data_IF_524583856180
#
_entry.id   IF_524583856180
#
_cell.length_a   1.000
_cell.length_b   1.000
_cell.length_c   1.000
_cell.angle_alpha   90.00
_cell.angle_beta   90.00
_cell.angle_gamma   90.00
#
_symmetry.space_group_name_H-M   'P 1'
#
loop_
_entity.id
_entity.type
_entity.pdbx_description
1 polymer ?
#
# COMPACT_ATOMS: atom_id res chain seq x y z
N UNK A 1 3.11 12.96 3.71
CA UNK A 1 4.06 12.08 2.97
C UNK A 1 5.20 11.68 4.42
N UNK A 2 5.45 10.51 3.52
CA UNK A 2 6.05 9.34 4.45
C UNK A 2 6.88 10.13 5.31
N UNK A 3 7.21 10.96 5.32
CA UNK A 3 8.83 11.65 6.12
C UNK A 3 7.91 12.04 7.63
N UNK A 4 7.02 12.27 7.60
CA UNK A 4 6.42 12.77 8.91
C UNK A 4 6.18 11.59 10.09
N UNK A 5 5.83 10.32 9.54
CA UNK A 5 5.97 9.22 9.99
C UNK A 5 7.08 8.60 10.17
N UNK A 6 8.48 9.13 9.70
CA UNK A 6 9.62 8.77 10.25
C UNK A 6 10.02 9.55 11.13
N UNK A 7 9.75 10.64 11.10
CA UNK A 7 10.12 11.82 12.17
C UNK A 7 9.56 11.77 13.31
N UNK A 8 8.07 11.03 13.35
CA UNK A 8 7.57 10.91 14.95
C UNK A 8 7.82 9.53 15.35
N UNK A 9 7.85 8.52 14.64
CA UNK A 9 7.93 7.27 15.00
C UNK A 9 9.91 6.28 14.49
N UNK A 10 10.45 7.05 13.84
CA UNK A 10 11.58 6.59 13.65
C UNK A 10 11.73 5.88 12.20
N UNK A 11 12.83 5.88 11.52
CA UNK A 11 13.19 5.16 10.36
C UNK A 11 13.21 3.81 10.19
N UNK A 12 13.13 3.00 11.11
CA UNK A 12 12.91 1.50 11.89
C UNK A 12 11.13 1.11 11.58
N UNK A 13 10.66 2.01 12.37
CA UNK A 13 8.86 1.93 11.83
C UNK A 13 8.67 2.45 10.80
N UNK A 14 9.28 2.78 10.48
CA UNK A 14 8.76 3.80 8.83
C UNK A 14 8.62 2.27 8.16
N UNK A 15 10.00 1.84 8.10
CA UNK A 15 10.40 0.69 6.84
C UNK A 15 9.24 -0.69 7.08
N UNK A 16 8.89 -1.03 8.60
CA UNK A 16 7.85 -1.84 8.79
C UNK A 16 7.20 -1.27 7.95
N UNK A 17 6.46 -0.28 8.19
CA UNK A 17 5.34 -0.07 7.58
C UNK A 17 5.09 0.21 6.44
N UNK A 18 6.24 0.60 5.36
CA UNK A 18 6.00 0.71 3.84
C UNK A 18 6.28 -1.53 3.69
N UNK A 19 7.22 -2.15 4.58
CA UNK A 19 6.40 -3.19 4.14
C UNK A 19 5.08 -3.74 4.76
N UNK A 20 4.45 -3.71 5.27
CA UNK A 20 2.90 -3.86 5.55
C UNK A 20 2.27 -3.34 4.80
N UNK A 21 2.56 -2.04 4.36
CA UNK A 21 1.89 -1.56 2.90
C UNK A 21 2.23 -2.67 1.90
N UNK A 22 3.13 -3.23 1.29
CA UNK A 22 3.64 -3.56 0.26
C UNK A 22 2.80 -4.73 0.57
N UNK A 23 2.93 -5.79 1.57
CA UNK A 23 1.51 -6.94 1.49
C UNK A 23 0.29 -6.58 1.43
N UNK A 24 -0.04 -6.01 2.09
CA UNK A 24 -1.56 -5.60 1.80
C UNK A 24 -1.69 -5.11 0.28
N UNK A 25 -0.64 -4.40 -0.29
CA UNK A 25 -1.41 -4.43 -1.63
C UNK A 25 -1.19 -5.31 -2.30
N UNK A 26 -0.75 -6.06 -2.42
CA UNK A 26 -0.20 -7.29 -3.00
C UNK A 26 -1.27 -8.45 -2.52
N UNK A 27 -1.73 -8.79 -1.61
CA UNK A 27 -2.87 -9.48 -0.94
C UNK A 27 -4.13 -8.86 -1.77
N UNK A 28 -4.64 -7.29 -2.05
CA UNK A 28 -5.23 -7.39 -2.43
C UNK A 28 -5.59 -7.14 -4.04
N UNK A 29 -4.82 -7.21 -4.60
CA UNK A 29 -4.18 -7.42 -5.95
C UNK A 29 -4.70 -8.61 -7.02
N UNK A 30 -5.07 -8.98 -7.94
CA UNK A 30 -5.61 -9.79 -8.88
C UNK A 30 -4.16 -10.59 -9.08
N UNK A 31 -4.59 -11.74 -8.82
CA UNK A 31 -3.41 -12.96 -9.39
C UNK A 31 -2.52 -12.53 -10.66
N UNK A 32 -0.96 -12.58 -10.81
CA UNK A 32 -0.59 -12.43 -11.65
C UNK A 32 -0.47 -11.01 -11.70
N UNK A 33 -0.26 -10.46 -11.11
CA UNK A 33 0.14 -8.75 -10.50
C UNK A 33 1.41 -8.89 -9.98
N UNK A 34 1.74 -7.64 -10.75
CA UNK A 34 3.19 -7.19 -10.02
C UNK A 34 3.27 -6.00 -9.22
N UNK A 35 3.78 -5.84 -8.14
CA UNK A 35 3.76 -4.63 -7.71
C UNK A 35 5.44 -4.00 -7.04
N UNK A 36 5.62 -3.47 -7.85
CA UNK A 36 7.27 -2.56 -8.21
C UNK A 36 6.95 -1.09 -6.73
N UNK A 37 7.65 -1.01 -6.06
CA UNK A 37 8.47 0.45 -5.21
C UNK A 37 9.36 1.11 -5.64
N UNK A 38 8.92 2.53 -6.61
CA UNK A 38 9.28 3.29 -7.16
C UNK A 38 10.21 4.20 -6.46
N UNK A 39 10.08 4.44 -4.78
CA UNK A 39 10.76 5.51 -4.10
C UNK A 39 9.97 6.31 -3.00
N UNK A 40 10.63 5.87 -2.12
CA UNK A 40 9.65 6.66 -0.65
C UNK A 40 8.47 5.96 -0.22
N UNK A 41 7.23 6.35 -0.20
CA UNK A 41 5.87 5.92 -0.21
C UNK A 41 5.53 5.66 -1.58
N UNK A 42 5.69 5.74 -2.32
CA UNK A 42 5.33 5.30 -4.13
C UNK A 42 5.14 3.97 -4.41
N UNK A 43 4.40 3.40 -4.93
CA UNK A 43 4.11 2.25 -5.34
C UNK A 43 3.13 2.18 -6.55
N UNK A 44 3.66 0.87 -7.36
CA UNK A 44 3.18 0.87 -8.88
C UNK A 44 2.94 -0.53 -8.63
N UNK A 45 1.04 -0.68 -9.12
CA UNK A 45 0.78 -1.78 -9.27
C UNK A 45 0.88 -2.24 -11.26
N UNK A 46 0.98 -3.03 -11.70
CA UNK A 46 0.82 -3.80 -13.03
C UNK A 46 -0.42 -5.07 -13.09
N UNK A 47 -1.13 -5.44 -13.70
CA UNK A 47 -2.12 -6.20 -13.51
C UNK A 47 -2.24 -6.63 -14.73
N UNK A 48 -2.69 -7.87 -15.50
CA UNK A 48 -3.55 -8.29 -16.59
C UNK A 48 -5.00 -8.13 -16.77
N UNK A 49 -5.18 -7.13 -17.64
CA UNK A 49 -6.71 -6.61 -17.78
C UNK A 49 -7.54 -7.60 -17.95
N UNK A 50 -7.08 -8.91 -18.38
CA UNK A 50 -8.21 -10.32 -18.41
C UNK A 50 -7.98 -10.87 -17.22
N UNK A 51 -7.40 -10.67 -16.26
CA UNK A 51 -6.99 -11.66 -14.88
C UNK A 51 -8.15 -10.67 -13.51
N UNK A 52 -8.53 -9.01 -13.96
CA UNK A 52 -9.68 -8.94 -12.87
C UNK A 52 -10.64 -8.77 -13.51
N UNK A 53 -11.53 -8.83 -12.55
CA UNK A 53 -13.31 -8.91 -12.81
C UNK A 53 -13.64 -7.57 -12.89
N UNK A 54 -12.70 -6.54 -12.31
CA UNK A 54 -12.77 -5.12 -11.30
C UNK A 54 -12.57 -4.70 -12.65
N UNK A 55 -13.02 -2.82 -12.96
CA UNK A 55 -12.67 -1.94 -13.35
C UNK A 55 -11.46 -1.22 -12.85
N UNK A 56 -9.83 -1.20 -13.34
CA UNK A 56 -9.01 -0.21 -12.40
C UNK A 56 -9.16 0.48 -11.84
N UNK A 57 -10.98 1.69 -11.80
CA UNK A 57 -10.78 1.90 -10.91
C UNK A 57 -11.36 1.58 -9.11
N UNK A 58 -12.33 0.91 -9.56
CA UNK A 58 -12.71 -0.12 -8.52
C UNK A 58 -11.47 -1.08 -7.90
N UNK A 59 -10.79 -1.00 -8.49
CA UNK A 59 -9.69 -2.32 -7.97
C UNK A 59 -8.46 -1.16 -6.67
N UNK A 60 -8.42 -0.04 -7.59
CA UNK A 60 -7.57 0.81 -6.81
C UNK A 60 -8.19 1.37 -5.52
N UNK A 61 -9.59 1.92 -5.95
CA UNK A 61 -10.36 2.19 -4.85
C UNK A 61 -10.50 0.96 -3.47
N UNK A 62 -10.24 -0.27 -3.45
CA UNK A 62 -10.39 -1.26 -2.66
C UNK A 62 -9.26 -1.19 -2.35
N UNK A 63 -7.72 -1.23 -3.29
CA UNK A 63 -6.39 -1.48 -2.90
C UNK A 63 -6.49 -0.13 -1.56
N UNK A 64 -6.91 1.15 -2.09
CA UNK A 64 -6.91 2.42 -1.31
C UNK A 64 -7.59 2.07 0.27
N UNK A 65 -8.92 1.37 0.16
CA UNK A 65 -9.21 1.26 1.44
C UNK A 65 -8.66 0.55 2.48
N UNK A 66 -8.12 -0.71 1.80
CA UNK A 66 -7.75 -1.75 2.54
C UNK A 66 -6.23 -1.04 3.29
N UNK A 67 -5.14 -0.20 2.45
CA UNK A 67 -4.02 0.32 2.55
C UNK A 67 -4.76 1.80 3.84
N UNK A 68 -5.54 1.86 3.92
CA UNK A 68 -6.01 3.26 4.69
C UNK A 68 -6.35 2.43 6.32
N UNK A 69 -6.82 1.16 6.13
CA UNK A 69 -6.90 0.30 7.55
C UNK A 69 -5.90 0.34 8.29
N UNK A 70 -6.12 0.35 9.81
CA UNK A 70 -5.22 0.36 10.93
C UNK A 70 -4.56 -0.57 10.63
N UNK A 71 -2.84 -0.58 11.30
CA UNK A 71 -1.67 -1.15 10.98
C UNK A 71 -1.91 -1.60 13.08
N UNK A 72 -2.08 -2.70 13.14
CA UNK A 72 -2.20 -2.25 14.70
C UNK A 72 -0.61 -2.50 15.57
N UNK A 73 0.39 -2.85 14.19
CA UNK A 73 1.60 -3.24 15.12
C UNK A 73 2.23 -1.49 15.20
N UNK A 74 1.99 -0.80 14.39
CA UNK A 74 2.35 0.75 15.03
C UNK A 74 1.50 1.87 15.90
N UNK A 75 1.59 2.62 16.74
CA UNK A 75 1.12 3.70 17.38
C UNK A 75 0.07 3.97 16.63
N UNK A 76 -1.21 3.64 16.68
CA UNK A 76 -2.37 4.59 15.03
C UNK A 76 -1.93 5.21 14.19
N UNK A 77 -1.20 5.12 13.05
CA UNK A 77 -0.71 5.82 12.00
C UNK A 77 -1.94 5.62 10.94
N UNK A 78 -2.39 6.89 10.15
CA UNK A 78 -3.39 6.93 9.14
C UNK A 78 -2.53 7.14 7.98
N UNK A 79 -2.58 6.22 7.13
CA UNK A 79 -1.87 6.00 6.13
C UNK A 79 -3.30 6.48 4.65
N UNK A 80 -2.88 7.86 4.04
CA UNK A 80 -3.73 8.04 2.76
C UNK A 80 -3.38 7.61 1.25
N UNK A 81 -3.98 7.07 0.57
CA UNK A 81 -3.22 6.73 -1.08
C UNK A 81 -4.44 7.77 -1.82
N UNK A 82 -3.95 7.85 -2.88
CA UNK A 82 -4.31 8.76 -4.30
C UNK A 82 -4.42 7.94 -5.24
#
# INVERSE_FOLDING_TARGET
GFKSVNDTYGHRTGDELLIMIARRIEQAAPAGSTLARIGGDEFVLFFPSLRSSLSPSTLASNIIAKVASPYREVASVRIGAS
#
